data_IF_286250137993
#
_entry.id   IF_286250137993
#
_cell.length_a   1.000
_cell.length_b   1.000
_cell.length_c   1.000
_cell.angle_alpha   90.00
_cell.angle_beta   90.00
_cell.angle_gamma   90.00
#
_symmetry.space_group_name_H-M   'P 1'
#
loop_
_entity.id
_entity.type
_entity.pdbx_description
1 polymer ?
#
# COMPACT_ATOMS: atom_id res chain seq x y z
N UNK A 1 -7.75 -10.61 7.89
CA UNK A 1 -6.57 -9.30 7.94
C UNK A 1 -5.49 -9.81 8.83
N UNK A 2 -3.99 -9.97 8.46
CA UNK A 2 -3.33 -10.63 8.79
C UNK A 2 -1.76 -9.68 9.50
N UNK A 3 -1.21 -9.99 10.16
CA UNK A 3 0.17 -8.40 10.56
C UNK A 3 0.80 -8.79 9.05
N UNK A 4 0.95 -7.50 8.94
CA UNK A 4 2.29 -6.40 7.73
C UNK A 4 3.45 -7.15 8.18
N UNK A 5 3.56 -8.24 7.07
CA UNK A 5 5.66 -8.67 6.66
C UNK A 5 5.65 -8.42 5.24
N UNK A 6 7.29 -8.62 5.47
CA UNK A 6 8.32 -8.45 4.46
C UNK A 6 8.34 -9.24 3.96
N UNK A 7 9.02 -9.32 2.51
CA UNK A 7 9.62 -10.33 2.04
C UNK A 7 11.41 -10.25 2.34
N UNK A 8 11.69 -10.80 3.05
CA UNK A 8 13.25 -10.80 2.33
C UNK A 8 13.74 -10.91 1.40
N UNK A 9 15.54 -10.71 1.22
CA UNK A 9 16.38 -11.23 -0.52
C UNK A 9 16.35 -12.41 -0.15
N UNK A 10 16.37 -13.69 0.63
CA UNK A 10 16.60 -15.22 0.69
C UNK A 10 15.09 -15.50 0.70
N UNK A 11 14.00 -14.02 0.10
CA UNK A 11 12.55 -15.54 -0.10
C UNK A 11 11.85 -15.50 1.03
N UNK A 12 12.20 -15.36 2.61
CA UNK A 12 12.15 -15.76 3.95
C UNK A 12 11.06 -14.38 4.02
N UNK A 13 9.64 -14.88 4.77
CA UNK A 13 8.55 -13.72 5.32
C UNK A 13 9.04 -13.65 6.51
N UNK A 14 9.18 -11.96 7.05
CA UNK A 14 9.69 -11.68 8.72
C UNK A 14 8.43 -10.86 8.54
N UNK A 15 8.24 -10.61 10.03
CA UNK A 15 7.28 -9.40 10.34
C UNK A 15 8.24 -7.79 9.80
N UNK A 16 7.44 -6.93 9.75
CA UNK A 16 8.12 -6.27 9.65
C UNK A 16 8.04 -5.08 11.01
N UNK A 17 9.88 -4.70 11.09
CA UNK A 17 9.87 -3.92 12.19
C UNK A 17 9.76 -2.61 12.41
N UNK A 18 9.43 -2.26 11.29
CA UNK A 18 8.92 -0.88 10.87
C UNK A 18 7.61 -0.42 10.15
N UNK A 19 6.92 -1.55 10.30
CA UNK A 19 5.55 -1.40 10.22
C UNK A 19 4.75 -2.44 11.04
N UNK A 20 3.85 -1.77 12.45
CA UNK A 20 3.15 -2.67 12.86
C UNK A 20 2.00 -2.06 12.54
N UNK A 21 0.90 -2.58 11.70
CA UNK A 21 -0.29 -2.66 11.09
C UNK A 21 -1.01 -4.12 10.90
N UNK A 22 -2.42 -4.35 10.80
CA UNK A 22 -3.26 -5.62 10.06
C UNK A 22 -3.38 -4.86 8.88
N UNK A 23 -2.96 -5.60 7.57
CA UNK A 23 -3.18 -5.55 6.12
C UNK A 23 -4.28 -6.13 5.64
N UNK A 24 -5.11 -5.86 4.52
CA UNK A 24 -5.58 -6.92 3.02
C UNK A 24 -5.30 -6.20 2.14
N UNK A 25 -5.65 -6.28 1.26
CA UNK A 25 -5.40 -6.58 -0.42
C UNK A 25 -7.56 -6.51 -0.90
N UNK A 26 -8.00 -5.41 -1.63
CA UNK A 26 -9.29 -5.37 -2.24
C UNK A 26 -8.92 -5.87 -3.69
N UNK A 27 -9.77 -7.19 -4.08
CA UNK A 27 -9.50 -7.59 -5.63
C UNK A 27 -9.98 -6.07 -6.20
N UNK A 28 -9.48 -6.62 -7.35
CA UNK A 28 -9.59 -5.54 -8.30
C UNK A 28 -11.05 -5.12 -8.92
N UNK A 29 -11.35 -6.26 -9.21
CA UNK A 29 -12.84 -6.64 -9.19
C UNK A 29 -13.88 -5.83 -8.76
N UNK A 30 -13.29 -5.66 -7.17
CA UNK A 30 -14.59 -5.37 -6.45
C UNK A 30 -15.01 -4.04 -6.64
N UNK A 31 -16.49 -4.15 -6.74
CA UNK A 31 -16.96 -2.73 -7.08
C UNK A 31 -16.69 -1.41 -6.22
N UNK A 32 -16.28 -1.72 -4.95
CA UNK A 32 -15.40 -0.70 -3.77
C UNK A 32 -14.50 -0.12 -4.74
N UNK A 33 -13.46 -1.25 -5.28
CA UNK A 33 -12.12 -0.69 -5.52
C UNK A 33 -12.17 -0.10 -7.22
N UNK A 34 -13.37 -0.65 -8.00
CA UNK A 34 -13.38 0.13 -9.38
C UNK A 34 -13.84 1.53 -9.10
N UNK A 35 -15.07 2.17 -8.31
CA UNK A 35 -15.55 3.08 -7.94
C UNK A 35 -14.65 4.54 -7.06
N UNK A 36 -13.54 3.70 -6.35
CA UNK A 36 -12.39 4.30 -5.66
C UNK A 36 -11.87 4.66 -6.56
N UNK A 37 -11.30 3.66 -7.98
CA UNK A 37 -10.08 4.36 -8.45
C UNK A 37 -10.34 4.70 -9.78
N UNK A 38 -11.99 4.59 -10.46
CA UNK A 38 -12.31 5.89 -11.26
C UNK A 38 -11.97 7.31 -10.64
N UNK A 39 -12.79 7.17 -9.26
CA UNK A 39 -12.74 8.62 -8.63
C UNK A 39 -10.80 9.53 -8.58
N UNK A 40 -10.33 8.16 -8.33
CA UNK A 40 -8.58 8.51 -8.33
C UNK A 40 -8.04 8.90 -10.22
N UNK A 41 -8.38 8.06 -10.57
CA UNK A 41 -8.19 8.57 -12.18
C UNK A 41 -8.72 10.03 -12.41
N UNK A 42 -9.68 10.40 -12.28
CA UNK A 42 -10.42 11.68 -12.64
C UNK A 42 -10.05 12.98 -12.11
N UNK A 43 -9.45 12.96 -10.63
CA UNK A 43 -9.01 13.40 -9.60
C UNK A 43 -7.46 13.72 -9.92
N UNK A 44 -6.75 12.90 -10.74
CA UNK A 44 -5.44 12.64 -10.95
C UNK A 44 -4.83 13.40 -12.17
N UNK A 45 -5.49 12.57 -13.03
CA UNK A 45 -5.43 12.41 -14.61
C UNK A 45 -4.34 11.53 -15.02
N UNK A 46 -4.28 10.26 -14.23
CA UNK A 46 -3.25 9.46 -14.16
C UNK A 46 -4.27 7.82 -14.77
N UNK A 47 -3.38 7.36 -15.31
CA UNK A 47 -3.82 6.07 -15.49
C UNK A 47 -3.90 5.28 -14.74
N UNK A 48 -4.84 4.58 -14.40
CA UNK A 48 -4.61 3.75 -12.76
C UNK A 48 -5.00 2.42 -13.04
N UNK A 49 -4.89 2.09 -14.21
CA UNK A 49 -4.49 0.28 -14.78
C UNK A 49 -3.30 -0.14 -14.75
N UNK A 50 -2.48 0.43 -14.21
CA UNK A 50 -1.48 0.21 -14.20
C UNK A 50 -1.45 -0.06 -12.45
N UNK A 51 -1.94 0.91 -11.65
CA UNK A 51 -1.92 0.81 -10.35
C UNK A 51 -2.00 -0.42 -9.72
N UNK A 52 -1.03 -1.01 -8.79
CA UNK A 52 -1.05 -1.57 -7.80
C UNK A 52 -2.54 -1.92 -7.29
N UNK A 53 -2.78 -2.99 -6.88
CA UNK A 53 -3.99 -3.59 -5.80
C UNK A 53 -3.99 -2.66 -4.84
N UNK A 54 -5.44 -2.18 -4.17
CA UNK A 54 -5.70 -1.35 -3.48
C UNK A 54 -5.89 -1.83 -1.50
N UNK A 55 -4.59 -1.45 -0.82
CA UNK A 55 -4.13 -1.85 0.39
C UNK A 55 -4.66 -1.47 1.10
N UNK A 56 -5.36 -2.23 2.12
CA UNK A 56 -5.89 -1.43 3.41
C UNK A 56 -5.44 -1.48 4.75
N UNK A 57 -4.56 -0.81 5.07
CA UNK A 57 -4.57 -0.83 6.65
C UNK A 57 -4.88 -0.17 7.80
N UNK A 58 -4.92 -1.45 8.46
CA UNK A 58 -5.55 -0.77 10.06
C UNK A 58 -4.37 -1.29 11.19
N UNK A 59 -4.59 0.26 11.66
CA UNK A 59 -3.56 0.96 12.68
C UNK A 59 -4.25 0.00 14.01
N UNK A 60 -3.71 -0.43 15.14
CA UNK A 60 -4.44 -0.95 16.14
C UNK A 60 -3.37 0.22 17.09
N UNK A 61 -4.35 -0.05 18.62
CA UNK A 61 -3.01 0.21 19.94
C UNK A 61 -1.69 0.40 19.55
N UNK A 62 -1.12 1.84 19.28
CA UNK A 62 0.44 1.33 19.11
C UNK A 62 0.90 1.14 17.81
N UNK A 63 0.16 0.36 17.14
CA UNK A 63 0.47 0.65 15.73
C UNK A 63 1.38 1.80 14.84
N UNK A 64 2.66 1.69 13.95
CA UNK A 64 3.02 2.42 13.92
C UNK A 64 4.07 2.02 12.03
N UNK A 65 3.74 3.02 11.36
CA UNK A 65 4.74 3.12 10.39
C UNK A 65 5.38 4.23 10.29
N UNK A 66 7.25 4.16 10.22
CA UNK A 66 7.90 4.69 10.24
C UNK A 66 7.94 5.48 8.93
N UNK A 67 8.67 6.45 9.08
CA UNK A 67 9.27 7.33 8.03
C UNK A 67 9.42 6.42 7.06
N UNK A 68 9.34 6.62 5.11
CA UNK A 68 9.77 5.61 4.14
C UNK A 68 9.17 6.22 3.13
N UNK A 69 9.65 5.86 1.76
CA UNK A 69 9.25 6.08 0.64
C UNK A 69 8.72 5.15 -0.21
N UNK A 70 7.80 5.47 -0.81
CA UNK A 70 7.18 4.60 -1.33
C UNK A 70 7.53 3.94 -2.67
N UNK A 71 8.17 5.18 -3.39
CA UNK A 71 8.94 4.71 -4.82
C UNK A 71 10.72 3.63 -4.35
N UNK A 72 10.37 3.02 -5.16
CA UNK A 72 11.61 2.02 -5.27
C UNK A 72 12.65 2.52 -5.67
N UNK A 73 13.71 2.68 -4.52
CA UNK A 73 15.22 3.13 -4.35
C UNK A 73 16.24 1.73 -4.79
N UNK A 74 17.10 2.36 -5.36
CA UNK A 74 18.32 1.85 -5.84
C UNK A 74 18.04 0.83 -7.09
N UNK A 75 18.73 -0.05 -7.05
CA UNK A 75 19.25 -1.19 -8.47
C UNK A 75 17.59 -2.28 -8.67
N UNK A 76 17.06 -2.26 -7.56
CA UNK A 76 16.32 -3.41 -7.08
C UNK A 76 15.10 -3.02 -8.48
N UNK A 77 14.75 -2.56 -9.14
CA UNK A 77 13.91 -2.24 -10.54
C UNK A 77 13.36 -4.08 -11.08
N UNK A 78 14.40 -4.74 -10.63
CA UNK A 78 14.29 -6.41 -11.67
C UNK A 78 13.46 -7.10 -10.55
N UNK A 79 12.81 -6.58 -9.52
CA UNK A 79 12.23 -8.12 -8.65
C UNK A 79 10.83 -7.98 -7.90
N UNK A 80 10.11 -8.08 -9.85
CA UNK A 80 8.81 -7.75 -10.01
C UNK A 80 8.04 -6.97 -10.44
N UNK A 81 8.30 -5.95 -10.51
CA UNK A 81 7.74 -5.09 -11.09
C UNK A 81 8.08 -4.38 -12.66
N UNK A 82 7.45 -5.36 -13.64
CA UNK A 82 7.17 -5.05 -14.48
C UNK A 82 6.40 -3.35 -15.52
N UNK A 83 5.79 -3.25 -14.80
CA UNK A 83 4.93 -2.37 -14.83
C UNK A 83 6.04 -0.80 -14.22
N UNK A 84 7.00 -0.98 -13.69
CA UNK A 84 7.96 0.10 -13.72
C UNK A 84 7.93 0.43 -11.89
N UNK A 85 8.25 1.94 -11.41
CA UNK A 85 8.35 2.36 -9.98
C UNK A 85 7.33 3.04 -9.87
N UNK A 86 6.76 3.23 -8.54
CA UNK A 86 5.66 4.02 -8.04
C UNK A 86 5.78 5.83 -8.65
N UNK A 87 5.02 6.51 -8.82
CA UNK A 87 5.28 7.86 -9.24
C UNK A 87 4.48 8.84 -7.89
N UNK A 88 3.04 7.84 -7.88
CA UNK A 88 2.38 8.77 -6.88
C UNK A 88 1.18 8.13 -5.90
N UNK A 89 1.04 8.63 -4.90
CA UNK A 89 0.29 7.72 -3.78
C UNK A 89 -0.91 8.65 -3.21
N UNK A 90 -1.98 7.48 -3.52
CA UNK A 90 -3.01 7.84 -3.12
C UNK A 90 -3.46 7.47 -1.31
N UNK A 91 -3.53 8.15 -0.69
CA UNK A 91 -3.89 7.67 0.42
C UNK A 91 -5.21 8.01 1.26
N UNK A 92 -6.19 7.16 1.76
CA UNK A 92 -7.60 7.27 2.07
C UNK A 92 -7.87 7.11 3.46
N UNK A 93 -8.24 8.06 4.32
CA UNK A 93 -8.37 7.78 5.46
C UNK A 93 -9.88 7.67 5.61
N UNK A 94 -10.01 6.46 6.43
CA UNK A 94 -11.14 5.76 6.64
C UNK A 94 -11.86 5.83 8.17
N UNK A 95 -11.64 6.06 8.38
CA UNK A 95 -12.10 6.66 9.81
C UNK A 95 -11.40 7.98 10.82
N UNK A 96 -11.69 8.71 11.58
CA UNK A 96 -11.96 9.46 12.94
C UNK A 96 -10.35 8.74 13.86
N UNK A 97 -9.35 9.35 14.01
CA UNK A 97 -8.18 8.97 14.94
C UNK A 97 -8.49 9.83 16.10
N UNK A 98 -9.13 9.51 17.57
CA UNK A 98 -9.36 10.23 18.60
C UNK A 98 -7.29 10.86 18.93
N UNK A 99 -6.55 10.11 18.88
CA UNK A 99 -5.08 10.39 19.08
C UNK A 99 -4.17 9.54 18.73
N UNK A 100 -3.42 10.62 17.92
CA UNK A 100 -2.23 10.06 17.56
C UNK A 100 -2.35 10.07 16.11
N UNK A 101 -2.20 8.49 15.10
CA UNK A 101 -2.27 8.82 13.10
C UNK A 101 -3.33 7.69 12.95
#
# INVERSE_FOLDING_TARGET
MKRAKIVLPNGTVSAALYRTSHIAWLEDSDPVSLAVNRRIAAMTDLDVSRAETNQVSNYGLAGEYITHMDAIQGINLTHGDLDGNRLATFMIYMSDVGWGG
#
